data_IF_925480404760
#
_entry.id   IF_925480404760
#
_cell.length_a   1.000
_cell.length_b   1.000
_cell.length_c   1.000
_cell.angle_alpha   90.00
_cell.angle_beta   90.00
_cell.angle_gamma   90.00
#
_symmetry.space_group_name_H-M   'P 1'
#
loop_
_entity.id
_entity.type
_entity.pdbx_description
1 polymer ?
#
# COMPACT_ATOMS: atom_id res chain seq x y z
N UNK A 1 19.89 21.07 -4.42
CA UNK A 1 19.35 20.31 -2.83
C UNK A 1 19.73 18.54 -3.47
N UNK A 2 19.85 17.97 -2.61
CA UNK A 2 20.33 16.63 -2.60
C UNK A 2 18.59 15.91 -3.16
N UNK A 3 18.49 15.33 -3.57
CA UNK A 3 17.00 14.50 -4.49
C UNK A 3 17.29 13.33 -3.56
N UNK A 4 17.00 13.07 -2.05
CA UNK A 4 17.68 12.06 -1.88
C UNK A 4 16.66 11.45 -1.08
N UNK A 5 15.37 10.56 -0.89
CA UNK A 5 14.68 10.04 -0.29
C UNK A 5 15.34 8.81 0.23
N UNK A 6 15.00 8.42 1.66
CA UNK A 6 14.99 7.02 2.75
C UNK A 6 13.77 6.46 2.41
N UNK A 7 13.28 5.36 1.61
CA UNK A 7 12.68 4.19 1.50
C UNK A 7 12.24 3.35 2.61
N UNK A 8 11.44 3.50 3.51
CA UNK A 8 11.33 2.36 4.82
C UNK A 8 10.48 1.29 4.05
N UNK A 9 10.70 -0.14 4.00
CA UNK A 9 9.65 -0.99 3.76
C UNK A 9 9.98 -1.24 2.30
N UNK A 10 11.03 -1.07 1.65
CA UNK A 10 11.67 -1.10 0.17
C UNK A 10 11.70 -2.53 -0.71
N UNK A 11 12.07 -3.48 0.81
CA UNK A 11 11.50 -4.58 0.31
C UNK A 11 10.13 -5.67 0.11
N UNK A 12 9.33 -4.53 0.30
CA UNK A 12 7.63 -4.92 0.16
C UNK A 12 7.33 -4.21 -0.47
N UNK A 13 6.09 -4.96 -0.90
CA UNK A 13 4.84 -3.68 -1.78
C UNK A 13 4.87 -2.73 -2.08
N UNK A 14 4.67 -1.85 -1.39
CA UNK A 14 5.17 -0.21 -1.18
C UNK A 14 5.85 0.27 -1.52
N UNK A 15 6.90 0.03 -0.41
CA UNK A 15 7.99 0.62 -0.54
C UNK A 15 8.93 -0.14 -1.56
N UNK A 16 8.96 -1.00 -2.44
CA UNK A 16 9.29 -1.74 -3.55
C UNK A 16 8.93 -0.45 -4.57
N UNK A 17 7.63 -0.40 -4.82
CA UNK A 17 6.67 0.45 -6.09
C UNK A 17 7.33 2.42 -5.71
N UNK A 18 7.57 2.54 -4.64
CA UNK A 18 8.13 3.84 -3.96
C UNK A 18 9.01 3.82 -4.55
N UNK A 19 10.29 2.94 -4.28
CA UNK A 19 11.86 3.13 -4.49
C UNK A 19 11.76 3.03 -6.33
N UNK A 20 10.98 1.55 -6.62
CA UNK A 20 11.14 1.96 -8.46
C UNK A 20 10.71 3.08 -8.85
N UNK A 21 9.93 3.97 -8.35
CA UNK A 21 9.26 5.15 -9.11
C UNK A 21 9.95 6.49 -8.85
N UNK A 22 10.75 6.53 -7.72
CA UNK A 22 11.49 7.60 -7.36
C UNK A 22 12.54 7.17 -8.20
N UNK A 23 13.25 5.76 -8.49
CA UNK A 23 14.56 5.72 -9.56
C UNK A 23 14.29 6.44 -10.97
N UNK A 24 12.90 5.56 -11.32
CA UNK A 24 12.50 6.35 -12.38
C UNK A 24 12.61 7.82 -13.10
N UNK A 25 11.79 8.56 -11.50
CA UNK A 25 12.42 9.91 -11.78
C UNK A 25 13.51 10.50 -11.21
N UNK A 26 14.24 9.72 -11.52
CA UNK A 26 16.24 10.65 -11.24
C UNK A 26 16.12 11.15 -9.93
N UNK A 27 15.45 10.48 -8.75
CA UNK A 27 15.26 10.89 -7.42
C UNK A 27 16.76 9.89 -6.98
N UNK A 28 17.51 9.83 -6.00
CA UNK A 28 18.83 9.05 -5.52
C UNK A 28 17.64 8.60 -4.43
N UNK A 29 17.97 7.18 -4.26
CA UNK A 29 17.17 6.33 -2.93
C UNK A 29 17.98 5.74 -2.57
N UNK A 30 17.19 5.81 -1.20
CA UNK A 30 17.83 5.35 -0.26
C UNK A 30 17.23 4.27 0.22
N UNK A 31 17.32 2.91 -0.11
CA UNK A 31 16.46 1.59 0.43
C UNK A 31 16.91 1.30 2.39
N UNK A 32 16.13 1.51 3.07
CA UNK A 32 16.34 1.15 4.22
C UNK A 32 15.63 -0.47 4.47
N UNK A 33 16.68 -1.27 4.98
CA UNK A 33 17.01 -2.76 5.20
C UNK A 33 17.22 -3.12 6.31
N UNK A 34 16.43 -4.49 6.86
CA UNK A 34 17.44 -4.67 8.07
C UNK A 34 18.45 -5.61 7.94
N UNK A 35 18.39 -6.16 6.58
CA UNK A 35 19.68 -6.72 6.32
C UNK A 35 19.82 -6.42 4.34
N UNK A 36 21.11 -6.12 4.39
CA UNK A 36 21.27 -5.43 3.01
C UNK A 36 21.94 -6.82 2.36
N UNK A 37 22.54 -8.04 3.22
CA UNK A 37 22.66 -8.98 2.22
C UNK A 37 21.39 -9.96 1.81
N UNK A 38 20.16 -9.60 2.01
CA UNK A 38 19.21 -10.26 1.03
C UNK A 38 18.83 -10.23 -0.35
N UNK A 39 18.74 -11.12 -0.92
CA UNK A 39 18.44 -11.40 -2.39
C UNK A 39 17.59 -9.88 -2.90
N UNK A 40 16.29 -9.78 -1.57
CA UNK A 40 15.94 -8.76 -2.30
C UNK A 40 16.45 -7.49 -1.97
N UNK A 41 17.48 -7.11 -1.25
CA UNK A 41 18.14 -6.15 -0.74
C UNK A 41 19.26 -5.92 -1.89
N UNK A 42 19.89 -6.84 -2.54
CA UNK A 42 20.77 -6.94 -3.38
C UNK A 42 20.03 -6.58 -4.79
N UNK A 43 18.89 -7.50 -5.23
CA UNK A 43 18.09 -6.65 -6.31
C UNK A 43 17.72 -4.82 -6.34
N UNK A 44 17.58 -4.50 -5.27
CA UNK A 44 17.07 -2.97 -5.11
C UNK A 44 18.59 -2.05 -5.35
N UNK A 45 19.98 -2.27 -4.82
CA UNK A 45 21.01 -2.03 -5.16
C UNK A 45 21.70 -1.99 -6.60
N UNK A 46 21.10 -3.31 -7.40
CA UNK A 46 21.23 -3.85 -8.53
C UNK A 46 20.92 -2.87 -9.60
N UNK A 47 19.37 -2.41 -8.93
CA UNK A 47 18.57 -1.58 -9.58
C UNK A 47 18.82 0.00 -9.66
N UNK A 48 19.74 0.31 -9.00
CA UNK A 48 20.40 1.43 -8.11
C UNK A 48 20.22 2.50 -7.02
N UNK A 49 19.40 1.81 -6.14
CA UNK A 49 19.01 1.93 -4.93
C UNK A 49 20.68 1.94 -4.26
N UNK A 50 20.61 2.68 -3.15
CA UNK A 50 21.89 2.68 -2.09
C UNK A 50 20.70 1.82 -1.18
N UNK A 51 21.51 0.56 -0.78
CA UNK A 51 20.92 -0.35 0.66
C UNK A 51 21.59 0.34 1.71
N UNK A 52 20.64 1.07 2.76
CA UNK A 52 21.46 0.73 4.28
C UNK A 52 20.77 0.10 4.95
N UNK A 53 21.49 -0.06 5.73
CA UNK A 53 20.66 -0.98 7.13
C UNK A 53 20.06 0.42 7.99
N UNK A 54 19.14 -0.23 8.31
CA UNK A 54 17.87 0.45 9.35
C UNK A 54 16.71 -0.70 9.85
N UNK A 55 16.49 -0.70 11.48
CA UNK A 55 15.55 -1.71 11.91
C UNK A 55 14.64 -0.49 13.29
N UNK A 56 13.56 -0.88 12.71
CA UNK A 56 12.34 -0.06 12.95
C UNK A 56 12.68 -0.14 14.77
N UNK A 57 13.04 -0.81 15.48
CA UNK A 57 13.31 -1.23 16.70
C UNK A 57 14.68 -0.85 17.29
N UNK A 58 15.77 -0.23 16.42
CA UNK A 58 16.77 0.86 16.54
C UNK A 58 16.48 1.99 16.00
N UNK A 59 16.12 3.27 16.75
CA UNK A 59 16.04 4.50 16.41
C UNK A 59 17.50 5.34 15.90
N UNK A 60 18.85 4.38 16.35
CA UNK A 60 19.95 5.03 16.10
C UNK A 60 20.53 4.44 14.62
N UNK A 61 19.49 3.26 13.79
CA UNK A 61 20.44 3.15 12.96
C UNK A 61 19.36 3.80 11.80
N UNK A 62 17.92 3.98 12.11
CA UNK A 62 17.12 5.24 11.30
C UNK A 62 17.76 6.62 11.44
N UNK A 63 17.91 7.22 12.73
CA UNK A 63 19.00 8.37 12.44
C UNK A 63 20.08 8.21 11.23
N UNK A 64 20.90 6.88 11.53
CA UNK A 64 22.06 7.44 10.71
C UNK A 64 21.51 7.24 8.98
N UNK A 65 20.19 6.53 8.94
CA UNK A 65 19.95 5.97 7.53
C UNK A 65 18.99 7.13 6.83
N UNK A 66 18.66 8.29 7.82
CA UNK A 66 17.74 9.58 7.55
C UNK A 66 18.90 10.43 7.37
N UNK A 67 20.17 10.32 7.83
CA UNK A 67 20.95 11.78 7.55
C UNK A 67 21.05 12.13 6.02
N UNK A 68 20.75 13.45 5.92
CA UNK A 68 20.62 14.22 4.88
C UNK A 68 19.88 13.55 4.01
N UNK A 69 18.99 13.17 4.47
CA UNK A 69 17.91 12.88 3.64
C UNK A 69 16.85 13.70 3.23
N UNK A 70 16.60 13.93 2.08
CA UNK A 70 15.48 15.04 1.79
C UNK A 70 14.12 14.85 1.71
N UNK A 71 13.77 13.36 2.21
CA UNK A 71 12.58 12.70 1.87
C UNK A 71 12.38 11.44 2.81
N UNK A 72 11.46 10.72 3.85
CA UNK A 72 11.51 10.24 4.13
C UNK A 72 9.76 9.39 3.87
N UNK A 73 10.05 8.17 3.06
CA UNK A 73 8.74 7.30 2.83
C UNK A 73 8.46 6.20 3.79
N UNK A 74 7.68 6.46 4.84
CA UNK A 74 7.16 5.95 6.07
C UNK A 74 6.00 4.72 5.90
N UNK A 75 6.50 3.46 5.56
CA UNK A 75 5.58 2.24 6.08
C UNK A 75 5.53 1.76 6.57
N UNK A 76 4.63 0.78 8.02
CA UNK A 76 4.85 -0.24 8.77
C UNK A 76 4.35 -1.62 8.31
N UNK A 77 5.44 -2.61 8.77
CA UNK A 77 4.36 -3.91 8.87
C UNK A 77 3.50 -4.19 9.73
N UNK A 78 2.35 -4.66 9.81
CA UNK A 78 0.80 -4.41 10.62
C UNK A 78 0.71 -6.20 11.15
N UNK A 79 0.22 -6.19 12.13
CA UNK A 79 -0.34 -7.24 12.61
C UNK A 79 -1.59 -8.05 11.97
N UNK A 80 -2.27 -7.27 10.78
CA UNK A 80 -2.92 -8.14 9.87
C UNK A 80 -2.32 -8.64 8.45
N UNK A 81 -1.10 -8.60 8.79
CA UNK A 81 -0.41 -9.45 7.67
C UNK A 81 -0.48 -10.52 7.96
N UNK A 82 -0.04 -12.09 6.79
CA UNK A 82 -0.12 -13.10 7.12
C UNK A 82 1.30 -13.65 7.47
N UNK A 83 1.13 -13.86 8.63
CA UNK A 83 2.74 -14.79 9.49
C UNK A 83 3.04 -13.52 10.35
N UNK A 84 2.69 -12.30 10.21
CA UNK A 84 3.19 -11.00 10.97
C UNK A 84 3.01 -11.68 12.21
N UNK A 85 4.65 -11.05 12.69
CA UNK A 85 4.96 -11.34 14.47
C UNK A 85 4.37 -9.89 14.91
N UNK A 86 4.33 -8.74 14.79
CA UNK A 86 4.37 -7.51 14.94
C UNK A 86 3.39 -7.20 15.65
N UNK A 87 2.86 -6.48 16.89
CA UNK A 87 1.92 -6.24 17.68
C UNK A 87 1.27 -4.62 16.96
N UNK A 88 -0.12 -4.23 17.05
CA UNK A 88 -0.67 -3.23 17.39
C UNK A 88 -0.06 -2.10 17.51
N UNK A 89 0.45 -2.74 18.89
CA UNK A 89 1.55 -1.00 19.50
C UNK A 89 2.95 -1.15 19.20
N UNK A 90 3.37 -2.12 18.48
CA UNK A 90 4.50 -2.33 17.96
C UNK A 90 4.62 -1.70 16.51
N UNK A 91 3.36 -1.46 16.02
CA UNK A 91 2.85 -0.68 14.70
C UNK A 91 3.14 0.37 15.03
N UNK A 92 2.27 1.01 15.88
CA UNK A 92 2.16 2.56 16.32
C UNK A 92 3.70 2.61 16.98
N UNK A 93 4.43 1.96 17.50
CA UNK A 93 5.47 2.39 17.99
C UNK A 93 6.53 2.77 16.64
N UNK A 94 6.99 1.94 15.97
CA UNK A 94 7.52 2.21 14.44
C UNK A 94 7.20 3.14 13.84
N UNK A 95 5.90 3.48 13.67
CA UNK A 95 4.90 4.47 13.24
C UNK A 95 6.09 5.74 13.33
N UNK A 96 5.23 6.11 14.76
CA UNK A 96 5.85 7.12 15.59
C UNK A 96 7.14 7.31 16.02
N UNK A 97 8.13 6.38 15.62
CA UNK A 97 9.61 6.54 15.98
C UNK A 97 10.30 7.24 14.86
N UNK A 98 9.65 6.31 13.63
CA UNK A 98 9.91 7.09 12.39
C UNK A 98 9.71 8.39 11.61
N UNK A 99 8.84 9.27 12.37
CA UNK A 99 8.36 10.15 12.59
C UNK A 99 8.89 11.50 13.06
N UNK A 100 9.23 10.82 14.56
CA UNK A 100 10.39 11.50 15.54
C UNK A 100 11.91 11.97 14.56
N UNK A 101 12.15 10.58 14.23
CA UNK A 101 13.61 10.67 13.97
C UNK A 101 13.40 11.16 12.43
N UNK A 102 12.81 11.22 12.07
CA UNK A 102 12.73 11.92 10.45
C UNK A 102 12.76 13.68 11.00
N UNK A 103 12.24 14.29 11.95
CA UNK A 103 11.63 15.06 12.14
C UNK A 103 13.14 15.78 12.84
N UNK A 104 13.79 14.85 13.92
CA UNK A 104 14.82 15.10 14.77
C UNK A 104 16.05 14.91 13.71
N UNK A 105 15.79 14.71 12.29
CA UNK A 105 17.14 14.56 11.17
C UNK A 105 17.39 15.88 10.70
N UNK A 106 15.92 16.83 10.63
CA UNK A 106 15.58 17.33 9.85
C UNK A 106 15.54 17.37 8.33
N UNK A 107 14.82 16.63 8.30
CA UNK A 107 14.31 15.82 7.02
C UNK A 107 12.90 16.90 6.46
N UNK A 108 12.87 17.15 5.36
CA UNK A 108 12.50 18.37 4.25
C UNK A 108 10.65 18.09 4.08
N UNK A 109 11.03 16.47 4.00
CA UNK A 109 9.37 15.90 3.50
C UNK A 109 8.92 14.61 4.00
N UNK A 110 8.14 14.18 5.10
CA UNK A 110 7.57 12.93 5.53
C UNK A 110 6.25 12.53 4.40
N UNK A 111 6.28 11.38 3.71
CA UNK A 111 5.39 10.64 3.03
C UNK A 111 4.76 9.66 3.53
N UNK A 112 3.39 9.35 4.76
CA UNK A 112 3.55 8.18 5.16
C UNK A 112 2.37 7.61 4.52
N UNK A 113 2.47 6.01 4.72
CA UNK A 113 1.14 5.68 4.44
C UNK A 113 0.41 4.79 5.17
N UNK A 114 -0.97 5.28 5.10
CA UNK A 114 -1.96 4.89 6.02
C UNK A 114 -3.25 3.94 5.22
N UNK A 115 -4.18 3.77 5.16
CA UNK A 115 -5.29 3.26 4.78
C UNK A 115 -6.37 4.54 4.82
N UNK A 116 -7.34 3.83 3.17
CA UNK A 116 -8.94 4.83 3.44
C UNK A 116 -9.45 4.47 4.58
N UNK A 117 -9.76 3.24 5.46
CA UNK A 117 -10.18 2.75 6.78
C UNK A 117 -10.21 3.87 7.12
N UNK A 118 -9.04 5.28 7.66
CA UNK A 118 -9.08 5.45 8.93
C UNK A 118 -10.01 7.01 8.44
N UNK A 119 -10.74 7.05 9.93
CA UNK A 119 -11.41 8.03 9.84
C UNK A 119 -11.79 8.76 11.60
N UNK A 120 -13.30 9.26 11.73
CA UNK A 120 -13.39 9.85 12.72
C UNK A 120 -13.26 9.02 14.13
N UNK A 121 -13.81 7.91 13.97
CA UNK A 121 -14.63 6.45 14.88
C UNK A 121 -13.37 5.47 14.29
N UNK A 122 -12.98 4.36 15.57
CA UNK A 122 -12.76 3.63 15.66
C UNK A 122 -13.44 2.81 14.64
N UNK A 123 -12.59 1.49 13.43
CA UNK A 123 -13.26 0.90 12.63
C UNK A 123 -13.75 -0.41 13.31
N UNK A 124 -12.78 -0.69 14.80
CA UNK A 124 -13.07 -2.41 15.52
C UNK A 124 -12.52 -3.27 15.00
N UNK A 125 -11.11 -2.76 13.91
CA UNK A 125 -9.93 -3.66 13.32
C UNK A 125 -8.80 -3.11 13.93
N UNK A 126 -8.33 -3.63 14.80
CA UNK A 126 -7.00 -3.26 15.20
C UNK A 126 -6.07 -2.53 14.95
N UNK A 127 -5.68 -3.67 13.58
CA UNK A 127 -4.27 -3.14 12.31
C UNK A 127 -5.06 -1.80 11.71
N UNK A 128 -6.21 -1.49 11.64
CA UNK A 128 -6.72 -0.19 10.80
C UNK A 128 -6.56 0.96 11.57
N UNK A 129 -6.83 0.35 12.95
CA UNK A 129 -7.02 1.54 14.28
C UNK A 129 -5.77 2.31 14.37
N UNK A 130 -4.69 1.66 14.14
CA UNK A 130 -3.65 1.77 14.63
C UNK A 130 -2.75 3.24 13.30
N UNK A 131 -3.28 3.45 12.38
CA UNK A 131 -2.99 3.83 11.64
C UNK A 131 -3.62 5.72 11.99
N UNK A 132 -4.52 5.64 12.52
CA UNK A 132 -5.18 7.18 12.86
C UNK A 132 -4.34 7.47 14.07
N UNK A 133 -3.41 6.59 14.76
CA UNK A 133 -2.82 6.76 15.55
C UNK A 133 -1.47 7.31 15.49
N UNK A 134 -1.25 6.75 14.37
CA UNK A 134 0.54 7.36 13.66
C UNK A 134 0.29 8.43 13.10
N UNK A 135 -0.88 8.70 12.19
CA UNK A 135 -1.73 10.09 11.82
C UNK A 135 -1.88 11.20 12.47
N UNK A 136 -1.89 10.96 13.79
CA UNK A 136 -2.12 11.86 14.45
C UNK A 136 -0.69 12.50 14.90
N UNK A 137 0.31 11.89 15.10
CA UNK A 137 1.65 12.07 15.65
C UNK A 137 2.31 12.18 14.18
N UNK A 138 1.73 12.53 12.89
CA UNK A 138 2.74 12.80 11.67
C UNK A 138 2.37 14.13 11.40
N UNK A 139 0.85 14.87 12.07
CA UNK A 139 -0.20 15.95 11.53
C UNK A 139 0.96 16.88 12.79
N UNK A 140 1.31 16.30 13.74
CA UNK A 140 2.23 17.06 14.76
C UNK A 140 3.42 17.29 14.36
N UNK A 141 4.25 17.03 13.39
CA UNK A 141 5.55 17.07 12.88
C UNK A 141 5.71 18.56 12.57
N UNK A 142 6.85 19.29 13.13
CA UNK A 142 6.89 20.63 12.40
C UNK A 142 7.61 20.53 11.23
N UNK A 143 7.98 19.40 10.13
CA UNK A 143 8.42 19.59 8.77
C UNK A 143 7.56 18.87 8.21
N UNK A 144 7.28 19.44 6.57
CA UNK A 144 6.66 18.90 6.00
C UNK A 144 5.93 17.32 5.22
N UNK A 145 4.83 17.14 5.90
CA UNK A 145 4.15 16.20 5.88
C UNK A 145 2.99 15.60 4.72
N UNK A 146 2.91 14.67 3.92
CA UNK A 146 1.91 13.86 3.45
C UNK A 146 1.41 12.64 3.70
N UNK A 147 0.20 12.68 4.22
CA UNK A 147 -0.30 11.18 4.18
C UNK A 147 -1.30 10.94 3.41
N UNK A 148 -0.76 9.45 3.16
CA UNK A 148 -1.55 8.98 1.73
C UNK A 148 -2.32 7.47 2.00
N UNK A 149 -3.49 7.50 1.41
CA UNK A 149 -4.19 6.40 2.01
C UNK A 149 -4.97 5.54 0.82
N UNK A 150 -4.13 4.52 0.87
CA UNK A 150 -4.31 3.47 -0.83
C UNK A 150 -5.74 3.30 -0.33
N UNK A 151 -6.20 2.40 -1.43
CA UNK A 151 -7.62 2.01 -1.38
C UNK A 151 -6.85 0.61 -1.42
N UNK A 152 -8.09 -0.63 -1.72
CA UNK A 152 -8.00 -2.15 -1.52
C UNK A 152 -6.42 -2.37 -2.97
N UNK A 153 -5.60 -3.19 -2.18
CA UNK A 153 -4.60 -3.56 -3.42
C UNK A 153 -4.98 -4.55 -4.83
N UNK A 154 -5.13 -4.22 -5.92
CA UNK A 154 -5.47 -5.00 -6.92
C UNK A 154 -4.76 -6.38 -6.72
N UNK A 155 -3.60 -6.19 -6.13
CA UNK A 155 -2.30 -7.41 -6.19
C UNK A 155 -3.32 -8.59 -4.66
N UNK A 156 -3.98 -8.02 -3.98
CA UNK A 156 -4.61 -8.84 -2.74
C UNK A 156 -5.35 -9.79 -3.47
N UNK A 157 -6.18 -9.15 -4.51
CA UNK A 157 -7.90 -10.29 -5.94
C UNK A 157 -6.80 -11.21 -6.22
N UNK A 158 -6.02 -11.42 -6.50
CA UNK A 158 -5.19 -12.02 -7.18
C UNK A 158 -4.32 -12.94 -6.51
N UNK A 159 -4.12 -12.61 -5.06
CA UNK A 159 -3.04 -13.55 -4.36
C UNK A 159 -3.43 -15.15 -4.03
N UNK A 160 -2.67 -15.86 -3.56
CA UNK A 160 -2.86 -17.47 -3.43
C UNK A 160 -4.28 -16.75 -2.00
N UNK A 161 -4.96 -18.18 -2.92
CA UNK A 161 -5.94 -18.19 -1.87
C UNK A 161 -7.14 -17.33 -2.22
N UNK A 162 -7.43 -16.29 -2.77
CA UNK A 162 -8.33 -16.03 -3.53
C UNK A 162 -9.05 -16.97 -4.34
N UNK A 163 -9.00 -17.70 -4.43
CA UNK A 163 -9.86 -19.29 -5.21
C UNK A 163 -9.88 -19.04 -6.73
N UNK A 164 -8.86 -18.11 -7.23
CA UNK A 164 -8.80 -18.18 -8.64
C UNK A 164 -8.48 -19.61 -9.42
N UNK A 165 -7.73 -20.60 -9.08
CA UNK A 165 -7.31 -22.04 -9.15
C UNK A 165 -8.35 -22.90 -9.51
N UNK A 166 -9.43 -22.43 -8.73
CA UNK A 166 -10.69 -22.72 -8.98
C UNK A 166 -12.01 -22.19 -9.84
N UNK A 167 -11.15 -21.01 -10.35
CA UNK A 167 -12.37 -20.52 -11.73
C UNK A 167 -13.46 -19.69 -10.82
N UNK A 168 -12.99 -19.62 -9.42
CA UNK A 168 -13.78 -18.27 -8.60
C UNK A 168 -13.06 -17.44 -7.82
N UNK A 169 -13.24 -16.03 -8.02
CA UNK A 169 -12.66 -15.27 -7.05
C UNK A 169 -13.74 -14.83 -5.65
N UNK A 170 -12.92 -15.10 -4.51
CA UNK A 170 -14.02 -14.94 -3.07
C UNK A 170 -13.39 -13.79 -2.78
N UNK A 171 -14.40 -12.74 -2.60
CA UNK A 171 -13.98 -11.45 -1.67
C UNK A 171 -15.14 -10.93 -0.34
N UNK A 172 -15.02 -9.92 -0.08
CA UNK A 172 -15.72 -9.85 1.76
C UNK A 172 -16.86 -9.03 1.24
N UNK A 173 -16.95 -8.34 -0.35
CA UNK A 173 -18.09 -7.99 -0.68
C UNK A 173 -19.36 -8.70 -1.54
N UNK A 174 -20.39 -8.19 -1.15
CA UNK A 174 -21.41 -8.78 -2.72
C UNK A 174 -21.15 -8.44 -3.81
N UNK A 175 -21.60 -9.29 -4.59
CA UNK A 175 -21.07 -8.91 -6.56
C UNK A 175 -21.55 -7.84 -6.98
N UNK A 176 -22.68 -6.81 -6.55
CA UNK A 176 -23.25 -5.24 -7.08
C UNK A 176 -22.39 -4.33 -6.19
N UNK A 177 -21.60 -4.87 -5.44
CA UNK A 177 -21.16 -4.07 -4.14
C UNK A 177 -19.69 -2.74 -5.50
N UNK A 178 -20.02 -1.42 -5.15
CA UNK A 178 -18.79 -0.61 -5.59
C UNK A 178 -17.86 -0.76 -4.55
N UNK A 179 -16.36 -0.95 -4.99
CA UNK A 179 -15.49 -0.95 -4.37
C UNK A 179 -14.48 -0.61 -5.30
N UNK A 180 -13.39 0.78 -4.46
CA UNK A 180 -11.97 1.26 -5.19
C UNK A 180 -11.07 0.76 -5.14
N UNK A 181 -10.30 0.47 -5.88
CA UNK A 181 -9.19 -0.41 -6.01
C UNK A 181 -7.97 0.27 -6.69
N UNK A 182 -6.49 0.01 -6.24
CA UNK A 182 -5.66 0.80 -6.69
C UNK A 182 -4.17 -0.06 -6.69
N UNK A 183 -3.57 -0.17 -7.74
CA UNK A 183 -2.36 -0.89 -8.08
C UNK A 183 -1.35 -0.65 -7.11
N UNK A 184 -0.53 -1.47 -6.05
CA UNK A 184 0.80 -0.83 -5.72
C UNK A 184 2.15 0.12 -6.49
N UNK A 185 2.11 -0.28 -7.78
CA UNK A 185 2.75 0.14 -8.62
C UNK A 185 2.48 2.20 -8.49
N UNK A 186 0.91 2.23 -8.62
CA UNK A 186 0.44 3.49 -8.94
C UNK A 186 0.86 4.44 -7.47
N UNK A 187 0.23 3.87 -6.72
CA UNK A 187 1.42 4.06 -5.01
C UNK A 187 2.46 4.62 -5.04
N UNK A 188 3.19 3.89 -5.46
CA UNK A 188 4.78 4.57 -5.84
C UNK A 188 5.18 5.28 -6.86
N UNK A 189 3.96 5.18 -8.05
CA UNK A 189 4.05 6.67 -9.00
C UNK A 189 3.38 8.11 -8.64
N UNK A 190 2.74 7.83 -7.16
CA UNK A 190 1.74 8.95 -6.76
C UNK A 190 2.78 9.51 -5.76
N UNK A 191 3.45 9.32 -5.05
CA UNK A 191 4.16 9.00 -3.50
C UNK A 191 5.79 9.93 -4.26
N UNK A 192 6.30 9.25 -5.56
CA UNK A 192 7.04 9.81 -6.58
C UNK A 192 6.91 11.21 -6.92
N UNK A 193 5.44 11.47 -7.14
CA UNK A 193 5.06 13.23 -7.55
C UNK A 193 4.85 13.72 -6.52
N UNK A 194 4.35 13.09 -5.43
CA UNK A 194 4.33 13.78 -3.97
C UNK A 194 5.30 14.66 -3.43
N UNK A 195 6.86 13.75 -3.63
CA UNK A 195 8.20 14.53 -2.85
C UNK A 195 8.69 15.61 -4.41
N UNK A 196 8.07 15.39 -5.88
CA UNK A 196 8.37 15.84 -6.93
C UNK A 196 7.67 17.31 -7.07
N UNK A 197 6.49 17.55 -6.00
CA UNK A 197 6.18 18.96 -5.38
C UNK A 197 5.70 19.06 -4.14
N UNK A 198 6.60 18.96 -3.54
CA UNK A 198 6.07 18.86 -1.93
C UNK A 198 5.55 20.06 -1.51
N UNK A 199 5.92 21.02 -2.41
CA UNK A 199 4.89 22.41 -1.88
C UNK A 199 3.49 22.03 -2.21
N UNK A 200 3.29 21.76 -2.92
CA UNK A 200 1.45 21.28 -3.54
C UNK A 200 1.12 20.31 -2.19
N UNK A 201 1.50 19.54 -1.72
CA UNK A 201 1.09 18.39 -1.42
C UNK A 201 1.55 17.97 0.40
N UNK A 202 2.36 19.37 1.08
CA UNK A 202 2.54 19.53 2.60
C UNK A 202 1.15 19.61 3.04
N UNK A 203 0.94 19.32 4.85
CA UNK A 203 -0.70 19.13 5.33
C UNK A 203 -1.29 18.51 4.58
N UNK A 204 -1.27 17.88 3.40
CA UNK A 204 -2.70 17.32 2.78
C UNK A 204 -2.74 15.48 3.20
N UNK A 205 -3.77 15.18 3.43
CA UNK A 205 -3.91 13.60 3.20
C UNK A 205 -4.86 13.84 1.92
N UNK A 206 -4.42 12.81 1.10
CA UNK A 206 -4.45 11.49 -0.27
C UNK A 206 -5.21 10.29 0.18
N UNK A 207 -6.67 10.68 -0.34
CA UNK A 207 -7.06 8.85 -0.48
C UNK A 207 -7.11 8.57 -1.82
N UNK A 208 -6.43 7.28 -2.34
CA UNK A 208 -6.11 7.21 -3.57
C UNK A 208 -6.79 5.83 -4.19
N UNK A 209 -7.09 5.90 -4.89
CA UNK A 209 -7.52 4.78 -6.22
C UNK A 209 -7.47 5.23 -7.53
N UNK A 210 -7.04 4.10 -8.30
CA UNK A 210 -6.80 3.93 -9.55
C UNK A 210 -8.49 3.57 -10.57
N UNK A 211 -9.57 2.57 -9.69
CA UNK A 211 -10.50 2.60 -10.40
C UNK A 211 -11.55 1.91 -9.54
N UNK A 212 -12.75 2.13 -9.58
CA UNK A 212 -14.07 1.75 -8.81
C UNK A 212 -14.79 0.37 -9.83
N UNK A 213 -14.92 -0.54 -9.09
CA UNK A 213 -15.82 -1.82 -9.28
C UNK A 213 -16.28 -2.64 -8.78
N UNK A 214 -17.58 -3.39 -9.27
CA UNK A 214 -18.32 -4.22 -8.58
C UNK A 214 -17.13 -5.91 -8.80
N UNK A 215 -17.90 -6.46 -8.10
CA UNK A 215 -17.66 -8.14 -8.16
C UNK A 215 -17.80 -8.93 -9.23
N UNK A 216 -18.84 -8.19 -9.88
CA UNK A 216 -19.46 -8.87 -11.18
C UNK A 216 -18.67 -8.23 -12.50
N UNK A 217 -18.49 -7.14 -12.37
CA UNK A 217 -16.94 -6.33 -13.10
C UNK A 217 -16.09 -6.55 -13.04
N UNK A 218 -15.72 -7.09 -12.16
CA UNK A 218 -13.57 -7.72 -11.91
C UNK A 218 -14.10 -9.21 -12.38
N UNK A 219 -15.10 -10.11 -12.14
CA UNK A 219 -15.19 -11.27 -12.97
C UNK A 219 -15.25 -11.57 -14.19
N UNK A 220 -15.54 -10.32 -15.14
CA UNK A 220 -15.28 -10.37 -16.37
C UNK A 220 -14.72 -9.61 -16.65
N UNK A 221 -13.37 -8.89 -16.06
CA UNK A 221 -12.25 -8.56 -16.30
C UNK A 221 -11.35 -10.14 -16.15
N UNK A 222 -11.51 -10.73 -15.22
CA UNK A 222 -10.57 -11.61 -14.84
C UNK A 222 -10.81 -12.75 -15.59
N UNK A 223 -12.17 -12.76 -16.14
CA UNK A 223 -12.66 -13.96 -17.22
C UNK A 223 -11.70 -13.43 -18.66
N UNK A 224 -11.85 -12.33 -18.96
CA UNK A 224 -11.28 -11.99 -20.47
C UNK A 224 -9.43 -12.09 -20.22
N UNK A 225 -9.26 -11.75 -18.70
CA UNK A 225 -7.18 -12.08 -19.05
C UNK A 225 -7.11 -13.40 -18.85
N UNK A 226 -7.62 -14.12 -18.01
CA UNK A 226 -7.68 -15.53 -17.90
C UNK A 226 -7.57 -16.53 -18.84
N UNK A 227 -8.83 -16.23 -20.13
CA UNK A 227 -9.30 -16.67 -21.07
C UNK A 227 -9.80 -17.98 -20.82
N UNK A 228 -10.48 -18.37 -19.80
CA UNK A 228 -11.22 -18.91 -19.06
C UNK A 228 -12.56 -18.32 -17.88
N UNK A 229 -13.77 -18.90 -17.98
CA UNK A 229 -14.82 -18.56 -17.17
C UNK A 229 -14.26 -17.98 -15.88
N UNK A 230 -14.05 -17.18 -14.84
CA UNK A 230 -13.69 -16.95 -13.70
C UNK A 230 -15.46 -16.19 -12.95
N UNK A 231 -15.45 -16.97 -11.86
CA UNK A 231 -16.81 -16.64 -11.19
C UNK A 231 -16.33 -14.99 -10.05
N UNK A 232 -17.17 -14.84 -9.61
CA UNK A 232 -16.96 -13.97 -8.37
C UNK A 232 -17.93 -14.61 -7.41
N UNK A 233 -17.70 -14.74 -5.85
CA UNK A 233 -18.60 -14.91 -4.72
C UNK A 233 -18.24 -13.79 -3.32
N UNK A 234 -19.20 -13.43 -2.63
CA UNK A 234 -19.01 -12.91 -1.81
C UNK A 234 -18.35 -14.41 -0.59
N UNK A 235 -17.41 -14.14 0.48
CA UNK A 235 -17.12 -15.25 1.68
C UNK A 235 -18.82 -15.48 1.91
N UNK A 236 -18.64 -16.90 2.16
CA UNK A 236 -19.89 -17.39 2.99
C UNK A 236 -19.91 -16.65 4.65
N UNK A 237 -21.69 -16.26 4.63
CA UNK A 237 -21.78 -15.31 6.01
C UNK A 237 -20.96 -16.81 7.17
N UNK A 238 -20.95 -17.72 7.06
CA UNK A 238 -20.83 -18.76 7.97
C UNK A 238 -18.77 -18.62 8.56
N UNK A 239 -18.21 -18.06 7.09
CA UNK A 239 -16.68 -18.12 7.59
C UNK A 239 -16.66 -16.35 7.99
N UNK A 240 -17.37 -15.15 7.60
CA UNK A 240 -17.38 -14.07 8.10
C UNK A 240 -18.14 -14.33 9.84
N UNK A 241 -18.72 -15.03 9.99
CA UNK A 241 -19.34 -15.24 11.65
C UNK A 241 -18.18 -15.94 12.65
N UNK A 242 -17.80 -16.88 12.05
CA UNK A 242 -16.41 -17.80 12.50
C UNK A 242 -15.01 -16.75 12.90
N UNK A 243 -15.05 -15.62 11.79
CA UNK A 243 -13.86 -15.13 11.72
C UNK A 243 -14.20 -13.49 12.14
N UNK A 244 -14.34 -13.01 13.27
CA UNK A 244 -14.62 -11.93 13.96
C UNK A 244 -13.77 -10.65 13.46
N UNK A 245 -12.57 -10.64 13.07
CA UNK A 245 -12.01 -9.37 12.03
C UNK A 245 -12.38 -9.82 10.17
N UNK A 246 -12.21 -10.96 10.11
CA UNK A 246 -12.91 -10.89 8.38
C UNK A 246 -14.85 -10.06 8.40
N UNK A 247 -15.56 -10.55 9.47
CA UNK A 247 -16.59 -10.29 9.87
C UNK A 247 -17.21 -8.56 9.70
N UNK A 248 -15.90 -8.06 10.22
CA UNK A 248 -15.94 -6.83 10.75
C UNK A 248 -15.48 -6.03 9.65
N UNK A 249 -14.39 -6.56 8.95
CA UNK A 249 -13.76 -5.92 7.33
C UNK A 249 -14.96 -6.05 6.28
N UNK A 250 -16.22 -7.34 6.20
CA UNK A 250 -17.02 -6.77 5.22
C UNK A 250 -18.07 -5.91 5.65
N UNK A 251 -18.08 -5.97 7.42
CA UNK A 251 -19.18 -5.03 7.36
C UNK A 251 -19.02 -3.57 7.22
N UNK A 252 -17.41 -2.71 7.10
CA UNK A 252 -16.58 -2.10 6.76
C UNK A 252 -16.84 -1.57 4.98
N UNK A 253 -17.02 -2.41 4.75
CA UNK A 253 -17.14 -2.30 3.18
C UNK A 253 -18.60 -1.96 2.81
N UNK A 254 -19.33 -2.32 3.58
CA UNK A 254 -21.00 -2.24 3.21
C UNK A 254 -21.32 -0.62 3.80
N UNK A 255 -20.81 -0.44 5.05
CA UNK A 255 -20.89 0.65 5.18
C UNK A 255 -20.52 1.64 4.51
N UNK A 256 -19.14 1.49 3.93
CA UNK A 256 -18.44 2.59 2.76
C UNK A 256 -17.52 2.79 3.25
N UNK A 257 -16.79 2.21 4.10
CA UNK A 257 -15.38 3.55 4.74
C UNK A 257 -14.18 2.51 3.98
N UNK A 258 -14.52 0.69 3.83
CA UNK A 258 -13.02 0.66 3.03
C UNK A 258 -13.26 0.08 1.59
N UNK A 259 -14.96 0.14 0.83
CA UNK A 259 -15.07 0.81 -0.50
C UNK A 259 -14.24 2.16 -0.56
N UNK A 260 -14.19 2.66 -0.58
CA UNK A 260 -13.28 3.82 -0.77
C UNK A 260 -13.97 5.22 -0.74
N UNK A 261 -13.47 6.06 -1.09
CA UNK A 261 -13.97 7.86 -1.58
C UNK A 261 -13.18 8.46 -2.15
N UNK A 262 -12.30 7.94 -2.83
CA UNK A 262 -11.24 9.05 -3.62
C UNK A 262 -12.10 9.53 -4.50
N UNK A 263 -11.68 11.01 -5.22
CA UNK A 263 -11.90 11.35 -6.15
C UNK A 263 -11.49 10.93 -7.33
N UNK A 264 -11.80 9.85 -7.95
CA UNK A 264 -10.83 9.25 -9.34
C UNK A 264 -10.57 10.14 -10.84
N UNK A 265 -11.85 11.20 -10.46
CA UNK A 265 -11.84 12.34 -11.80
C UNK A 265 -10.28 12.93 -11.76
N UNK A 266 -10.48 13.66 -10.18
CA UNK A 266 -9.69 14.47 -9.67
C UNK A 266 -7.93 13.52 -9.60
N UNK A 267 -8.27 12.42 -9.37
CA UNK A 267 -7.05 11.74 -9.00
C UNK A 267 -6.32 11.65 -10.31
N UNK A 268 -6.84 10.95 -11.59
CA UNK A 268 -6.78 10.85 -13.06
C UNK A 268 -6.17 12.10 -13.69
N UNK A 269 -6.78 13.49 -13.28
CA UNK A 269 -6.31 14.26 -14.19
C UNK A 269 -5.00 14.73 -13.49
N UNK A 270 -4.69 14.49 -11.87
CA UNK A 270 -3.25 14.62 -11.40
C UNK A 270 -1.76 13.78 -11.58
N UNK A 271 -2.92 12.33 -11.69
CA UNK A 271 -1.99 11.19 -12.10
C UNK A 271 -2.68 10.69 -13.30
N UNK A 272 -1.76 11.05 -14.22
CA UNK A 272 -2.91 10.25 -15.69
C UNK A 272 -2.52 8.82 -16.14
N UNK A 273 -1.65 8.17 -15.60
CA UNK A 273 -1.14 6.96 -15.73
C UNK A 273 -1.77 6.04 -14.67
N UNK A 274 -2.60 6.73 -13.56
CA UNK A 274 -3.07 5.47 -12.95
C UNK A 274 -4.28 4.54 -13.98
N UNK A 275 -3.54 3.13 -13.08
CA UNK A 275 -4.49 1.58 -14.04
C UNK A 275 -5.74 1.68 -13.46
N UNK A 276 -6.31 1.18 -14.89
CA UNK A 276 -7.58 0.20 -14.50
C UNK A 276 -7.46 -0.75 -14.32
N UNK A 277 -8.19 -1.48 -13.96
CA UNK A 277 -8.33 -3.08 -13.34
C UNK A 277 -7.65 -3.96 -14.98
N UNK A 278 -8.74 -3.55 -15.67
CA UNK A 278 -8.01 -4.60 -17.03
C UNK A 278 -6.42 -4.09 -17.79
N UNK A 279 -6.51 -2.59 -17.25
CA UNK A 279 -5.33 -2.09 -18.32
C UNK A 279 -3.86 -3.03 -17.26
N UNK A 280 -4.60 -3.11 -15.47
CA UNK A 280 -3.46 -3.48 -14.87
C UNK A 280 -3.39 -5.09 -14.71
N UNK A 281 -4.73 -5.95 -15.61
CA UNK A 281 -4.38 -7.45 -15.46
C UNK A 281 -3.71 -7.66 -16.99
N UNK A 282 -3.94 -6.73 -18.02
CA UNK A 282 -2.90 -6.67 -19.29
C UNK A 282 -1.45 -6.61 -19.43
N UNK A 283 -1.12 -5.99 -18.25
CA UNK A 283 0.29 -5.34 -17.71
C UNK A 283 0.66 -5.87 -16.44
N UNK A 284 1.17 -5.03 -15.57
CA UNK A 284 2.06 -5.30 -14.46
C UNK A 284 1.13 -6.35 -13.34
N UNK A 285 -0.11 -6.85 -13.60
CA UNK A 285 -0.70 -8.08 -12.74
C UNK A 285 -1.13 -9.12 -13.54
N UNK A 286 -0.90 -9.06 -15.02
CA UNK A 286 -1.26 -10.57 -15.84
C UNK A 286 0.21 -11.43 -14.92
N UNK A 287 1.87 -11.28 -14.79
CA UNK A 287 2.41 -12.61 -13.88
C UNK A 287 1.75 -12.73 -12.56
N UNK A 288 1.32 -12.22 -11.90
CA UNK A 288 0.39 -12.57 -10.53
C UNK A 288 -0.61 -13.37 -11.14
N UNK A 289 -1.70 -12.93 -12.10
CA UNK A 289 -3.12 -13.26 -12.17
C UNK A 289 -2.55 -14.78 -13.26
N UNK A 290 -1.42 -14.90 -13.88
CA UNK A 290 -1.08 -16.68 -13.95
C UNK A 290 -0.88 -17.36 -12.98
N UNK A 291 0.06 -16.58 -11.89
CA UNK A 291 0.60 -17.50 -10.71
C UNK A 291 -0.48 -17.86 -9.99
N UNK A 292 -1.80 -17.16 -10.29
CA UNK A 292 -2.93 -17.44 -8.93
C UNK A 292 -3.80 -18.48 -9.62
N UNK A 293 -3.89 -18.48 -11.29
CA UNK A 293 -4.84 -19.46 -11.47
C UNK A 293 -4.34 -20.59 -11.74
N UNK A 294 -2.99 -20.89 -11.37
CA UNK A 294 -2.22 -22.29 -11.31
C UNK A 294 -2.16 -22.49 -12.72
N UNK A 295 -1.74 -24.18 -12.73
CA UNK A 295 -1.18 -24.76 -13.87
C UNK A 295 -2.72 -25.20 -14.69
N UNK A 296 -2.55 -25.02 -15.43
CA UNK A 296 -4.12 -25.16 -16.50
C UNK A 296 -3.99 -27.07 -16.20
N UNK A 297 -5.04 -27.14 -15.50
CA UNK A 297 -6.00 -28.38 -15.49
C UNK A 297 -5.96 -29.28 -16.85
N UNK A 298 -5.31 -30.03 -17.28
CA UNK A 298 -5.50 -30.43 -18.41
C UNK A 298 -6.85 -31.43 -18.55
#
# INVERSE_FOLDING_TARGET
>A
MDRTVAVLGATGQQGGAVAAALLDDGWRVRAVVRDPSTDRARSLAAAGAETVRGDLDDPGSLRAAFAGAHGVFSVQPNSGQAGATVTDEDEVRFGTTVADVAEGCGVVHLVHSSTVAVGPTPTGVPHLDTKSRIEARVRELGIATTIVRPATFLELLVAPGAGLDRGRMSFLTTPDRVVQVIAVRDIGRIVAGVFGAADRYAGRTLDIAGDAVTGRVLAEHLTRAAGRPIGYSRLPDAVLEQDAVLGRLAALFEDGRLAGHADLDALRAEFPSLLRVDDWLAGPGAPLLAEALGPAVR
#
